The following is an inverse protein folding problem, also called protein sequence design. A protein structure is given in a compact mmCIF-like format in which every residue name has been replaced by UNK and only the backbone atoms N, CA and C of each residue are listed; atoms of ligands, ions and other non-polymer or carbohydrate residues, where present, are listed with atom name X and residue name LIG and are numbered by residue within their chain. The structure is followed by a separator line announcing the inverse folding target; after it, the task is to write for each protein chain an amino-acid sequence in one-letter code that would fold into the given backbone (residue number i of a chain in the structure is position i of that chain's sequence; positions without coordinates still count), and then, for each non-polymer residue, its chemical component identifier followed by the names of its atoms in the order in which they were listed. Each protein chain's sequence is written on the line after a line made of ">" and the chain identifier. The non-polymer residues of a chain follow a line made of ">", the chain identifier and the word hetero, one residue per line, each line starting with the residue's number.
data_IF_119478504512
#
_entry.id   IF_119478504512
#
_cell.length_a   1.000
_cell.length_b   1.000
_cell.length_c   1.000
_cell.angle_alpha   90.00
_cell.angle_beta   90.00
_cell.angle_gamma   90.00
#
_symmetry.space_group_name_H-M   'P 1'
#
loop_
_entity.id
_entity.type
_entity.pdbx_description
1 polymer ?
#
# COMPACT_ATOMS: atom_id res chain seq x y z
N UNK A 1 -42.32 -7.24 -12.12
CA UNK A 1 -43.26 -7.45 -10.49
C UNK A 1 -42.89 -6.41 -9.56
N UNK A 2 -43.91 -5.88 -9.25
CA UNK A 2 -43.84 -4.69 -8.33
C UNK A 2 -43.09 -4.70 -7.00
N UNK A 3 -42.13 -4.55 -6.64
CA UNK A 3 -41.49 -5.23 -4.91
C UNK A 3 -42.82 -3.63 -4.03
N UNK A 4 -43.42 -4.35 -3.80
CA UNK A 4 -43.95 -3.37 -2.80
C UNK A 4 -43.23 -3.21 -1.77
N UNK A 5 -42.72 -2.07 -1.46
CA UNK A 5 -41.70 -1.57 -0.54
C UNK A 5 -42.23 -1.61 1.17
N UNK A 6 -41.23 -2.59 1.77
CA UNK A 6 -42.06 -2.76 3.51
C UNK A 6 -41.92 -2.06 3.66
N UNK A 7 -43.04 -2.22 5.13
CA UNK A 7 -43.57 -1.44 5.96
C UNK A 7 -42.06 -0.69 6.95
N UNK A 8 -41.85 0.41 7.22
CA UNK A 8 -40.65 0.77 7.85
C UNK A 8 -41.16 0.66 9.30
N UNK A 9 -40.40 -0.14 10.21
CA UNK A 9 -40.30 -1.08 11.40
C UNK A 9 -40.76 0.47 12.09
N UNK A 10 -41.22 0.56 13.77
CA UNK A 10 -41.85 0.97 14.81
C UNK A 10 -40.38 1.71 15.35
N UNK A 11 -39.06 1.37 15.23
CA UNK A 11 -37.61 1.31 15.43
C UNK A 11 -36.90 2.69 14.78
N UNK A 12 -37.42 2.16 13.00
CA UNK A 12 -37.00 3.00 11.54
C UNK A 12 -37.58 4.32 12.41
N UNK A 13 -38.89 4.28 12.41
CA UNK A 13 -39.84 5.66 12.41
C UNK A 13 -39.69 6.75 13.81
N UNK A 14 -39.45 5.71 14.66
CA UNK A 14 -38.80 6.60 15.81
C UNK A 14 -37.55 7.19 15.84
N UNK A 15 -36.68 6.91 14.85
CA UNK A 15 -35.35 7.08 14.99
C UNK A 15 -35.33 8.17 13.72
N UNK A 16 -36.19 8.01 12.95
CA UNK A 16 -36.29 9.29 12.27
C UNK A 16 -37.27 10.75 12.94
N UNK A 17 -37.51 10.38 13.63
CA UNK A 17 -38.25 11.40 14.57
C UNK A 17 -37.31 12.03 15.50
N UNK A 18 -36.42 11.21 15.83
CA UNK A 18 -35.26 11.63 16.86
C UNK A 18 -34.44 12.55 15.86
N UNK A 19 -33.85 12.51 14.56
CA UNK A 19 -33.47 13.17 14.04
C UNK A 19 -33.87 14.55 13.38
N UNK A 20 -34.73 14.56 13.09
CA UNK A 20 -36.03 15.14 12.87
C UNK A 20 -36.40 16.59 13.87
N UNK A 21 -36.18 15.71 14.85
CA UNK A 21 -36.63 16.77 16.56
C UNK A 21 -35.21 17.48 17.18
N UNK A 22 -34.00 16.64 16.16
CA UNK A 22 -32.49 16.87 17.30
C UNK A 22 -32.69 16.73 18.58
N UNK A 23 -33.31 15.62 18.97
CA UNK A 23 -33.06 14.81 20.10
C UNK A 23 -32.04 13.85 20.01
N UNK A 24 -32.09 13.15 19.13
CA UNK A 24 -30.73 12.54 18.67
C UNK A 24 -29.79 13.24 17.88
N UNK A 25 -29.05 12.99 18.78
CA UNK A 25 -27.48 13.44 18.11
C UNK A 25 -26.73 12.27 17.12
N UNK A 26 -26.21 12.75 16.05
CA UNK A 26 -25.56 11.68 15.23
C UNK A 26 -24.40 11.21 15.87
N UNK A 27 -25.12 9.59 16.18
CA UNK A 27 -24.02 8.89 17.38
C UNK A 27 -22.71 8.92 16.29
N UNK A 28 -21.52 9.06 16.84
CA UNK A 28 -20.49 8.45 16.15
C UNK A 28 -20.43 7.13 16.20
N UNK A 29 -19.97 6.80 14.75
CA UNK A 29 -19.68 5.64 14.82
C UNK A 29 -19.07 4.89 16.01
N UNK A 30 -19.24 3.35 16.53
CA UNK A 30 -18.25 2.68 17.29
C UNK A 30 -16.72 3.04 17.42
N UNK A 31 -16.10 2.98 18.14
CA UNK A 31 -14.75 3.31 17.75
C UNK A 31 -14.14 1.70 17.68
N UNK A 32 -13.66 1.49 16.38
CA UNK A 32 -12.82 0.09 15.91
C UNK A 32 -11.89 -0.09 17.38
N UNK A 33 -11.78 -1.17 17.63
CA UNK A 33 -10.63 -1.50 18.56
C UNK A 33 -9.80 -1.82 17.92
N UNK A 34 -8.60 -2.08 17.02
CA UNK A 34 -7.65 -2.37 16.40
C UNK A 34 -6.67 -3.69 17.06
N UNK A 35 -6.93 -3.29 18.28
CA UNK A 35 -5.70 -4.10 19.13
C UNK A 35 -6.55 -5.74 19.53
N UNK A 36 -7.89 -5.66 19.48
CA UNK A 36 -8.67 -6.68 19.64
C UNK A 36 -9.77 -7.17 18.93
N UNK A 37 -10.42 -6.45 17.82
CA UNK A 37 -11.54 -6.71 17.16
C UNK A 37 -10.59 -7.63 16.02
N UNK A 38 -11.02 -8.38 15.63
CA UNK A 38 -11.03 -8.57 13.87
C UNK A 38 -10.31 -7.62 13.05
N UNK A 39 -9.65 -7.71 11.80
CA UNK A 39 -8.97 -6.51 10.93
C UNK A 39 -9.35 -7.35 9.65
N UNK A 40 -10.84 -6.22 8.68
CA UNK A 40 -10.07 -6.21 7.03
C UNK A 40 -9.94 -5.50 6.54
N UNK A 41 -8.93 -5.83 5.71
CA UNK A 41 -8.71 -4.91 4.95
C UNK A 41 -8.96 -4.92 3.22
N UNK A 42 -9.49 -4.25 2.65
CA UNK A 42 -10.20 -4.67 1.21
C UNK A 42 -8.88 -4.13 0.47
N UNK A 43 -8.36 -4.85 -0.57
CA UNK A 43 -7.28 -4.99 -1.39
C UNK A 43 -7.86 -4.62 -2.46
N UNK A 44 -6.78 -3.50 -3.65
CA UNK A 44 -7.43 -3.20 -4.87
C UNK A 44 -6.29 -3.88 -5.29
N UNK A 45 -6.97 -4.39 -6.66
CA UNK A 45 -6.38 -4.65 -7.85
C UNK A 45 -5.43 -5.45 -7.33
N UNK A 46 -6.18 -7.17 -6.52
CA UNK A 46 -5.40 -7.89 -6.24
C UNK A 46 -6.72 -8.98 -6.24
N UNK A 47 -6.54 -9.95 -7.37
CA UNK A 47 -7.50 -11.12 -7.11
C UNK A 47 -6.67 -12.81 -6.93
N UNK A 48 -7.50 -13.33 -5.91
CA UNK A 48 -7.37 -14.57 -5.67
C UNK A 48 -7.83 -15.54 -6.39
N UNK A 49 -6.53 -16.23 -7.17
CA UNK A 49 -7.19 -17.76 -7.79
C UNK A 49 -7.87 -19.06 -6.43
N UNK A 50 -7.01 -18.83 -5.36
CA UNK A 50 -7.64 -19.65 -4.35
C UNK A 50 -8.28 -18.99 -3.36
N UNK A 51 -8.95 -19.19 -2.22
CA UNK A 51 -9.80 -18.50 -1.00
C UNK A 51 -10.06 -19.78 -0.43
N UNK A 52 -9.68 -19.90 0.82
CA UNK A 52 -9.25 -18.88 1.73
C UNK A 52 -7.78 -18.99 1.43
N UNK A 53 -6.43 -18.46 1.34
CA UNK A 53 -4.98 -18.59 1.87
C UNK A 53 -4.40 -18.04 3.12
N UNK A 54 -4.03 -19.34 3.98
CA UNK A 54 -3.19 -18.57 4.84
C UNK A 54 -1.85 -18.38 4.60
N UNK A 55 -1.47 -17.13 5.25
CA UNK A 55 -0.10 -16.65 5.45
C UNK A 55 0.66 -16.96 6.29
N UNK A 56 -0.08 -16.71 7.53
CA UNK A 56 0.62 -16.80 8.93
C UNK A 56 -0.90 -17.40 9.59
N UNK A 57 -0.72 -18.17 10.92
CA UNK A 57 -1.69 -18.06 12.20
C UNK A 57 -2.45 -16.71 12.45
N UNK A 58 -3.60 -16.97 12.43
CA UNK A 58 -4.35 -15.47 12.32
C UNK A 58 -4.26 -14.64 11.48
N UNK A 59 -3.38 -14.99 10.07
CA UNK A 59 -3.44 -13.75 9.23
C UNK A 59 -4.08 -14.82 7.67
N UNK A 60 -4.79 -13.95 6.99
CA UNK A 60 -5.30 -14.62 5.56
C UNK A 60 -5.19 -13.31 4.62
N UNK A 61 -5.26 -14.01 3.55
CA UNK A 61 -6.35 -13.51 1.91
C UNK A 61 -7.67 -14.50 1.98
N UNK A 62 -8.41 -13.84 1.64
CA UNK A 62 -9.69 -14.21 1.33
C UNK A 62 -10.89 -13.27 -0.08
N UNK A 63 -11.37 -14.26 -0.88
CA UNK A 63 -12.10 -13.54 -1.67
C UNK A 63 -13.51 -12.85 -0.71
N UNK A 64 -13.99 -11.34 -1.80
CA UNK A 64 -14.81 -10.64 -1.00
C UNK A 64 -14.82 -10.41 -1.91
N UNK A 65 -16.33 -9.26 -1.96
CA UNK A 65 -16.50 -8.29 -2.80
C UNK A 65 -17.56 -6.94 -2.17
N UNK A 66 -16.77 -5.96 -2.28
CA UNK A 66 -17.08 -4.54 -2.16
C UNK A 66 -16.83 -3.36 -3.23
N UNK A 67 -17.67 -2.64 -3.39
CA UNK A 67 -17.48 -1.58 -4.61
C UNK A 67 -17.55 -0.23 -3.82
N UNK A 68 -16.20 0.24 -3.78
CA UNK A 68 -16.16 1.74 -3.16
C UNK A 68 -16.26 2.72 -3.93
N UNK A 69 -16.46 3.62 -3.75
CA UNK A 69 -16.57 4.74 -4.40
C UNK A 69 -16.70 5.98 -3.90
N UNK A 70 -16.06 7.15 -4.14
CA UNK A 70 -15.80 8.88 -3.30
C UNK A 70 -16.85 9.46 -4.51
N UNK A 71 -17.86 9.71 -4.47
CA UNK A 71 -18.32 10.80 -5.33
C UNK A 71 -17.97 12.49 -4.37
N UNK A 72 -17.30 13.23 -5.52
CA UNK A 72 -17.09 14.57 -5.23
C UNK A 72 -18.18 15.27 -4.81
N UNK A 73 -18.71 15.60 -3.53
CA UNK A 73 -20.03 16.57 -3.18
C UNK A 73 -19.85 18.19 -3.05
N UNK A 74 -20.72 18.78 -3.30
CA UNK A 74 -20.36 20.39 -3.77
C UNK A 74 -21.49 20.62 -2.57
N UNK A 75 -20.81 21.41 -1.67
CA UNK A 75 -22.19 22.30 -0.55
C UNK A 75 -22.15 23.83 -1.00
N UNK A 76 -24.02 24.11 -1.20
CA UNK A 76 -23.60 25.41 -1.33
C UNK A 76 -23.79 26.83 -0.37
N UNK A 77 -23.89 26.07 1.02
CA UNK A 77 -23.70 26.64 1.96
C UNK A 77 -22.89 26.37 3.46
N UNK A 78 -21.79 27.60 3.90
CA UNK A 78 -21.22 27.19 5.47
C UNK A 78 -22.05 26.40 6.31
N UNK A 79 -21.19 26.11 7.08
CA UNK A 79 -21.95 25.34 8.50
C UNK A 79 -22.13 26.59 9.64
N UNK A 80 -23.27 26.03 9.96
CA UNK A 80 -24.12 26.70 11.19
C UNK A 80 -23.14 27.16 12.11
N UNK A 81 -21.83 26.33 12.31
CA UNK A 81 -21.05 26.34 13.86
C UNK A 81 -19.75 26.24 13.22
N UNK A 82 -18.64 26.89 13.63
CA UNK A 82 -17.02 26.38 13.34
C UNK A 82 -17.06 24.95 13.16
N UNK A 83 -16.98 23.83 12.28
CA UNK A 83 -16.22 22.66 11.98
C UNK A 83 -17.71 21.53 12.58
N UNK A 84 -18.94 22.26 11.90
CA UNK A 84 -20.27 21.63 11.89
C UNK A 84 -20.23 20.81 10.43
N UNK A 85 -21.22 20.29 10.14
CA UNK A 85 -21.30 19.75 8.48
C UNK A 85 -21.93 20.58 7.62
N UNK A 86 -21.69 20.87 6.58
CA UNK A 86 -22.46 21.69 5.59
C UNK A 86 -24.15 21.43 5.60
N UNK A 87 -24.91 22.42 5.63
CA UNK A 87 -26.30 22.15 5.43
C UNK A 87 -26.65 21.72 3.81
N UNK A 88 -27.46 21.08 3.76
CA UNK A 88 -28.22 21.22 2.38
C UNK A 88 -28.44 22.42 1.70
N UNK A 89 -28.53 22.64 0.44
CA UNK A 89 -28.38 21.47 -0.61
C UNK A 89 -27.11 21.37 -0.94
N UNK A 90 -27.35 19.77 -1.86
CA UNK A 90 -25.74 19.10 -1.74
C UNK A 90 -25.94 18.82 -3.01
N UNK A 91 -25.08 19.32 -3.80
CA UNK A 91 -24.91 18.45 -5.14
C UNK A 91 -23.41 17.12 -5.61
N UNK A 92 -23.59 16.05 -6.30
CA UNK A 92 -22.83 15.73 -6.64
C UNK A 92 -22.12 16.47 -8.02
N UNK A 93 -20.76 16.21 -7.69
CA UNK A 93 -20.11 17.22 -8.67
C UNK A 93 -19.52 16.14 -9.67
N UNK A 94 -20.21 16.12 -10.63
CA UNK A 94 -19.91 15.18 -12.04
C UNK A 94 -18.79 15.55 -12.38
N UNK A 95 -17.98 14.52 -12.51
CA UNK A 95 -15.90 13.91 -12.87
C UNK A 95 -15.71 12.60 -12.53
N UNK A 96 -14.50 12.73 -12.29
CA UNK A 96 -13.67 11.87 -11.63
C UNK A 96 -13.55 11.83 -10.32
N UNK A 97 -14.71 10.77 -10.06
CA UNK A 97 -14.68 10.39 -8.30
C UNK A 97 -14.04 8.92 -8.59
N UNK A 98 -13.53 8.77 -7.41
CA UNK A 98 -12.82 7.38 -7.23
C UNK A 98 -13.82 6.81 -6.76
N UNK A 99 -13.78 5.39 -7.89
CA UNK A 99 -14.46 3.73 -7.81
C UNK A 99 -13.56 2.83 -8.24
N UNK A 100 -13.88 1.73 -7.08
CA UNK A 100 -12.73 0.76 -7.35
C UNK A 100 -13.29 -0.54 -6.59
N UNK A 101 -13.85 -1.84 -7.97
CA UNK A 101 -14.01 -2.94 -6.78
C UNK A 101 -12.84 -3.87 -6.01
N UNK A 102 -13.08 -4.66 -4.99
CA UNK A 102 -12.71 -5.02 -4.15
C UNK A 102 -12.34 -6.23 -3.86
N UNK A 103 -12.47 -7.24 -4.53
CA UNK A 103 -12.30 -9.08 -4.88
C UNK A 103 -11.79 -9.75 -3.78
N UNK A 104 -10.84 -8.99 -2.97
CA UNK A 104 -9.81 -9.79 -2.28
C UNK A 104 -10.14 -9.18 -0.65
N UNK A 105 -9.64 -9.57 -0.07
CA UNK A 105 -9.27 -8.51 2.01
C UNK A 105 -8.11 -9.41 2.70
N UNK A 106 -7.50 -8.49 2.89
CA UNK A 106 -6.77 -9.54 4.37
C UNK A 106 -7.44 -9.73 5.41
N UNK A 107 -7.61 -10.72 5.69
CA UNK A 107 -8.08 -10.73 7.30
C UNK A 107 -6.42 -10.98 7.82
N UNK A 108 -7.18 -10.38 9.60
CA UNK A 108 -6.48 -10.38 10.74
C UNK A 108 -7.37 -10.84 12.03
N UNK A 109 -7.42 -11.76 12.13
CA UNK A 109 -8.10 -12.64 13.00
C UNK A 109 -8.44 -11.62 14.51
N UNK A 110 -9.20 -11.63 15.28
CA UNK A 110 -9.32 -11.12 16.58
C UNK A 110 -8.02 -11.50 17.48
N UNK A 111 -7.27 -10.53 18.60
CA UNK A 111 -6.06 -10.44 19.01
C UNK A 111 -4.87 -11.50 18.44
N UNK A 112 -4.59 -12.03 16.96
CA UNK A 112 -3.88 -12.12 16.31
C UNK A 112 -2.56 -10.92 16.41
N UNK A 113 -0.90 -11.58 16.34
CA UNK A 113 -0.01 -11.08 16.22
C UNK A 113 0.61 -12.05 15.38
N UNK A 114 0.65 -11.94 14.13
CA UNK A 114 1.28 -13.15 13.57
C UNK A 114 2.80 -12.20 13.39
N UNK A 115 2.82 -11.08 13.26
CA UNK A 115 4.08 -10.43 12.91
C UNK A 115 4.28 -9.47 14.12
N UNK A 116 5.67 -9.02 14.67
CA UNK A 116 6.26 -8.13 15.70
C UNK A 116 5.78 -6.61 15.64
N UNK A 117 4.91 -6.45 14.57
CA UNK A 117 3.95 -5.36 14.66
C UNK A 117 3.27 -5.37 15.04
N UNK A 118 2.44 -3.56 15.24
CA UNK A 118 1.11 -3.55 15.34
C UNK A 118 0.20 -3.81 14.15
N UNK A 119 -0.86 -4.50 14.24
CA UNK A 119 -2.05 -5.22 14.13
C UNK A 119 -2.28 -4.36 12.40
N UNK A 120 -2.27 -2.80 12.89
CA UNK A 120 -3.08 -2.15 11.83
C UNK A 120 -1.55 -2.43 10.71
N UNK A 121 -0.73 -1.81 10.97
CA UNK A 121 0.98 -1.95 10.77
C UNK A 121 1.06 -3.62 10.01
N UNK A 122 0.89 -4.35 10.56
CA UNK A 122 0.82 -6.04 9.81
C UNK A 122 -0.28 -6.04 8.61
N UNK A 123 -0.86 -5.33 8.38
CA UNK A 123 -2.31 -5.54 7.52
C UNK A 123 -1.17 -4.67 6.25
N UNK A 124 -0.82 -3.22 6.84
CA UNK A 124 -0.27 -2.62 5.94
C UNK A 124 1.17 -2.88 5.28
N UNK A 125 1.89 -3.73 6.11
CA UNK A 125 3.32 -4.41 6.05
C UNK A 125 2.98 -5.73 4.38
N UNK A 126 1.78 -6.63 4.79
CA UNK A 126 1.35 -7.84 3.89
C UNK A 126 0.93 -6.77 2.59
N UNK A 127 0.38 -5.96 2.54
CA UNK A 127 -0.28 -5.34 1.44
C UNK A 127 1.29 -4.39 0.82
N UNK A 128 1.95 -3.92 1.25
CA UNK A 128 3.16 -3.09 1.07
C UNK A 128 4.10 -4.43 0.50
N UNK A 129 4.47 -5.72 1.00
CA UNK A 129 4.94 -6.84 0.32
C UNK A 129 4.39 -7.21 -0.97
N UNK A 130 3.19 -7.22 -0.92
CA UNK A 130 2.47 -7.62 -2.31
C UNK A 130 2.80 -6.98 -2.86
N UNK A 131 2.56 -5.33 -2.67
CA UNK A 131 3.20 -4.23 -3.79
C UNK A 131 4.65 -5.00 -4.25
N UNK A 132 5.10 -4.94 -3.79
CA UNK A 132 6.96 -5.25 -3.62
C UNK A 132 6.94 -6.35 -4.86
N UNK A 133 6.21 -7.48 -4.13
CA UNK A 133 6.95 -8.62 -4.62
C UNK A 133 6.14 -8.66 -6.30
N UNK A 134 5.10 -8.12 -6.72
CA UNK A 134 4.51 -7.26 -7.67
C UNK A 134 5.05 -6.52 -8.72
N UNK A 135 5.55 -5.79 -8.18
CA UNK A 135 5.65 -4.49 -8.72
C UNK A 135 4.63 -4.04 -9.29
N UNK A 136 3.65 -3.65 -8.63
CA UNK A 136 2.51 -3.68 -8.98
C UNK A 136 1.61 -2.34 -8.01
N UNK A 137 0.86 -0.93 -7.71
CA UNK A 137 0.37 -0.16 -7.30
C UNK A 137 -0.91 -0.86 -6.44
N UNK A 138 -1.08 -2.07 -5.90
CA UNK A 138 -1.83 -2.61 -4.95
C UNK A 138 -1.54 -1.79 -3.57
N UNK A 139 -3.13 -1.68 -3.21
CA UNK A 139 -3.37 -1.17 -1.75
C UNK A 139 -4.62 -1.38 -1.00
N UNK A 140 -4.77 -0.81 0.17
CA UNK A 140 -5.84 -1.25 1.42
C UNK A 140 -6.59 -0.11 1.16
N UNK A 141 -7.60 0.06 0.48
CA UNK A 141 -8.38 0.77 0.25
C UNK A 141 -9.24 1.12 1.93
N UNK A 142 -9.50 0.43 2.41
CA UNK A 142 -10.42 0.74 4.07
C UNK A 142 -10.21 -0.37 4.81
N UNK A 143 -10.56 -0.58 6.45
CA UNK A 143 -10.22 -1.13 7.17
C UNK A 143 -11.89 -1.47 8.13
N UNK A 144 -12.05 -2.69 8.27
CA UNK A 144 -13.23 -3.10 9.28
C UNK A 144 -13.26 -3.96 10.03
N UNK A 145 -14.05 -4.09 10.90
CA UNK A 145 -14.18 -5.18 12.23
C UNK A 145 -15.09 -5.92 11.33
N UNK A 146 -15.72 -6.47 10.52
CA UNK A 146 -15.92 -7.44 9.82
C UNK A 146 -15.74 -7.63 8.12
N UNK A 147 -15.56 -8.43 7.35
CA UNK A 147 -15.71 -8.61 5.98
C UNK A 147 -16.58 -7.75 4.84
N UNK A 148 -15.83 -7.27 4.02
CA UNK A 148 -15.85 -6.17 3.42
C UNK A 148 -17.41 -6.66 2.43
N UNK A 149 -17.28 -7.88 2.06
CA UNK A 149 -18.65 -9.06 1.44
C UNK A 149 -19.43 -9.05 2.83
N UNK A 150 -19.78 -8.73 3.66
CA UNK A 150 -20.43 -8.92 4.66
C UNK A 150 -21.72 -8.02 5.03
N UNK A 151 -22.27 -7.63 3.88
CA UNK A 151 -23.00 -6.55 3.58
C UNK A 151 -23.85 -6.16 5.10
N UNK A 152 -24.66 -7.19 5.65
CA UNK A 152 -25.64 -7.17 6.97
C UNK A 152 -25.03 -6.84 8.00
N UNK A 153 -23.67 -7.40 8.26
CA UNK A 153 -23.18 -6.71 9.31
C UNK A 153 -22.53 -5.23 9.27
N UNK A 154 -22.29 -4.40 8.19
CA UNK A 154 -22.30 -3.17 8.23
C UNK A 154 -23.40 -2.31 8.30
N UNK A 155 -24.34 -3.20 8.53
CA UNK A 155 -25.94 -2.36 8.45
C UNK A 155 -25.84 -2.34 9.99
N UNK A 156 -25.61 -2.95 10.64
CA UNK A 156 -25.15 -2.94 12.03
C UNK A 156 -24.38 -2.00 13.07
N UNK A 157 -23.81 -1.03 12.51
CA UNK A 157 -23.16 0.29 12.34
C UNK A 157 -21.87 -0.01 13.20
N UNK A 158 -21.09 -1.04 11.79
CA UNK A 158 -20.19 -1.42 12.14
C UNK A 158 -18.88 -0.49 11.26
N UNK A 159 -18.24 0.31 11.55
CA UNK A 159 -17.77 1.57 10.20
C UNK A 159 -16.18 0.64 9.71
N UNK A 160 -16.36 1.43 8.44
CA UNK A 160 -15.76 1.11 7.44
C UNK A 160 -14.29 2.42 7.25
N UNK A 161 -13.39 2.32 7.94
CA UNK A 161 -12.19 3.13 7.38
C UNK A 161 -11.88 3.82 6.53
N UNK A 162 -11.25 4.62 5.77
CA UNK A 162 -10.20 4.80 4.64
C UNK A 162 -8.91 4.50 5.25
N UNK A 163 -8.16 4.02 4.44
CA UNK A 163 -7.09 3.10 4.96
C UNK A 163 -5.86 3.52 4.32
N UNK A 164 -5.71 3.39 3.04
CA UNK A 164 -4.89 3.76 1.99
C UNK A 164 -5.55 4.21 0.73
N UNK A 165 -4.74 5.73 0.18
CA UNK A 165 -5.44 6.53 -0.66
C UNK A 165 -5.38 5.49 -2.11
N UNK A 166 -6.17 5.60 -2.89
CA UNK A 166 -5.87 5.26 -4.78
C UNK A 166 -4.78 5.53 -4.99
N UNK A 167 -3.53 4.94 -5.63
CA UNK A 167 -2.48 5.29 -6.47
C UNK A 167 -2.62 6.16 -7.51
N UNK A 168 -1.91 7.03 -7.82
CA UNK A 168 -2.06 8.22 -8.77
C UNK A 168 -1.85 7.58 -10.21
N UNK A 169 -1.30 6.42 -9.96
CA UNK A 169 -0.92 5.42 -11.75
C UNK A 169 -2.29 4.10 -11.94
N UNK A 170 -2.67 4.40 -12.55
CA UNK A 170 -3.27 3.02 -12.95
C UNK A 170 -2.52 1.96 -13.64
N UNK A 171 -2.36 0.92 -13.19
CA UNK A 171 -1.48 -0.01 -13.58
C UNK A 171 -2.67 -1.54 -13.63
N UNK A 172 -2.51 -2.67 -14.26
CA UNK A 172 -2.85 -3.77 -14.06
C UNK A 172 -2.94 -4.23 -12.25
N UNK A 173 -3.41 -5.03 -12.22
CA UNK A 173 -4.06 -5.61 -10.74
C UNK A 173 -3.22 -7.34 -10.89
N UNK A 174 -2.75 -7.24 -9.67
CA UNK A 174 -2.34 -8.74 -9.45
C UNK A 174 -3.20 -10.36 -8.86
N UNK A 175 -2.93 -11.38 -9.92
CA UNK A 175 -3.42 -12.27 -9.42
C UNK A 175 -3.03 -13.36 -8.22
N UNK A 176 -3.18 -13.82 -7.36
CA UNK A 176 -2.43 -13.78 -6.08
C UNK A 176 -3.03 -15.92 -6.25
N UNK A 177 -2.07 -16.61 -6.72
CA UNK A 177 -2.41 -18.00 -6.91
C UNK A 177 -1.28 -18.65 -5.84
N UNK A 178 -1.13 -19.96 -5.66
CA UNK A 178 -0.87 -20.59 -4.53
C UNK A 178 0.55 -20.65 -4.38
N UNK A 179 1.64 -20.61 -5.42
CA UNK A 179 2.95 -20.07 -6.12
C UNK A 179 3.42 -18.98 -5.39
N UNK A 180 2.62 -17.69 -5.19
CA UNK A 180 2.36 -16.39 -5.06
C UNK A 180 2.09 -16.35 -3.67
N UNK A 181 1.83 -17.15 -3.18
CA UNK A 181 1.77 -17.14 -1.75
C UNK A 181 2.82 -17.33 -0.67
N UNK A 182 2.97 -19.22 -1.47
CA UNK A 182 4.29 -19.31 -0.91
C UNK A 182 5.45 -18.28 -1.13
N UNK A 183 5.40 -17.42 -1.72
CA UNK A 183 6.32 -16.47 -2.24
C UNK A 183 6.20 -15.39 -0.82
N UNK A 184 4.97 -14.82 -0.68
CA UNK A 184 4.27 -14.35 0.48
C UNK A 184 4.81 -14.94 2.03
N UNK A 185 4.53 -16.13 1.91
CA UNK A 185 5.00 -16.67 3.65
C UNK A 185 6.40 -16.55 3.61
N UNK A 186 7.62 -17.06 2.14
CA UNK A 186 9.31 -16.99 2.60
C UNK A 186 9.27 -15.77 2.70
N UNK A 187 8.56 -14.70 2.57
CA UNK A 187 9.76 -12.91 2.75
C UNK A 187 8.52 -12.36 3.87
N UNK A 188 7.51 -12.97 4.78
CA UNK A 188 6.98 -12.79 5.56
C UNK A 188 8.62 -12.04 6.80
N UNK A 189 8.93 -13.22 7.35
CA UNK A 189 9.71 -13.28 8.61
C UNK A 189 10.73 -12.78 7.97
N UNK A 190 11.67 -12.57 7.35
CA UNK A 190 12.74 -12.04 6.86
C UNK A 190 12.63 -10.33 6.53
N UNK A 191 11.48 -10.26 5.99
CA UNK A 191 10.94 -9.26 5.77
C UNK A 191 10.79 -8.03 7.62
N UNK A 192 10.38 -9.07 8.02
CA UNK A 192 10.24 -8.62 9.63
C UNK A 192 11.47 -8.59 10.11
N UNK A 193 12.49 -9.11 10.05
CA UNK A 193 13.76 -8.66 10.57
C UNK A 193 14.27 -7.41 10.35
N UNK A 194 14.70 -7.73 8.80
CA UNK A 194 14.96 -6.64 8.16
C UNK A 194 15.08 -4.81 8.49
N UNK A 195 13.08 -4.78 8.61
CA UNK A 195 12.68 -3.83 8.83
C UNK A 195 12.82 -3.31 10.51
N UNK A 196 13.49 -4.34 11.41
CA UNK A 196 13.71 -3.73 12.71
C UNK A 196 15.41 -2.49 12.34
N UNK A 197 15.85 -2.76 11.46
CA UNK A 197 17.06 -1.65 11.54
C UNK A 197 16.00 -0.53 10.42
N UNK A 198 16.61 0.83 11.31
CA UNK A 198 16.05 2.17 11.07
C UNK A 198 15.90 2.59 9.53
N UNK A 199 17.50 2.03 9.22
CA UNK A 199 17.33 2.83 7.78
C UNK A 199 16.53 1.79 6.74
N UNK A 200 16.94 0.28 6.91
CA UNK A 200 16.00 -0.47 5.85
C UNK A 200 14.89 -0.36 5.77
N UNK A 201 13.98 -0.05 6.93
CA UNK A 201 12.49 0.87 7.25
C UNK A 201 12.42 1.97 6.48
N UNK A 202 13.07 3.03 6.60
CA UNK A 202 12.70 4.53 5.90
C UNK A 202 13.40 4.22 3.99
N UNK A 203 14.00 3.31 3.98
CA UNK A 203 14.50 2.84 2.58
C UNK A 203 13.10 2.37 2.13
N UNK A 204 12.24 1.20 2.64
CA UNK A 204 11.40 0.49 2.82
C UNK A 204 9.98 1.31 2.50
N UNK A 205 9.82 2.28 3.40
CA UNK A 205 8.70 3.46 3.14
C UNK A 205 8.75 4.33 2.48
N UNK A 206 9.98 4.58 1.60
CA UNK A 206 10.12 5.96 0.76
C UNK A 206 9.69 5.04 -0.70
N UNK A 207 10.37 3.87 -0.84
CA UNK A 207 10.26 2.86 -2.05
C UNK A 207 8.74 2.08 -2.32
N UNK A 208 8.37 1.87 -1.65
CA UNK A 208 6.52 1.65 -1.09
C UNK A 208 5.98 2.70 -1.43
N UNK A 209 6.18 3.92 -0.56
CA UNK A 209 5.41 5.37 -1.15
C UNK A 209 5.33 6.00 -2.50
N UNK A 210 6.11 5.41 -3.89
CA UNK A 210 6.19 6.10 -4.86
C UNK A 210 4.95 6.01 -5.75
N UNK A 211 4.03 4.61 -5.55
CA UNK A 211 3.06 5.29 -6.14
C UNK A 211 1.98 5.99 -5.96
N UNK A 212 2.31 7.10 -4.35
CA UNK A 212 1.25 7.79 -5.06
C UNK A 212 2.00 9.22 -4.92
N UNK A 213 3.33 9.32 -5.26
CA UNK A 213 4.01 10.87 -6.15
C UNK A 213 3.51 10.97 -7.20
N UNK A 214 3.15 12.41 -7.33
CA UNK A 214 2.76 12.85 -8.27
C UNK A 214 3.58 13.46 -9.67
N UNK A 215 4.49 12.93 -9.38
CA UNK A 215 5.78 13.43 -10.30
C UNK A 215 6.72 12.28 -10.60
N UNK A 216 7.24 11.89 -12.09
CA UNK A 216 7.97 11.39 -12.34
C UNK A 216 9.58 11.59 -11.36
N UNK A 217 10.13 12.80 -11.15
CA UNK A 217 10.67 13.64 -10.84
C UNK A 217 10.83 13.30 -9.56
N UNK A 218 9.70 13.48 -8.62
CA UNK A 218 9.69 12.93 -7.15
C UNK A 218 10.07 11.52 -7.01
N UNK A 219 9.22 10.48 -8.01
CA UNK A 219 9.41 9.06 -7.99
C UNK A 219 11.14 8.75 -8.28
N UNK A 220 11.83 9.55 -8.96
CA UNK A 220 13.18 9.64 -9.16
C UNK A 220 13.57 9.46 -7.78
N UNK A 221 14.11 10.71 -7.34
CA UNK A 221 14.28 11.34 -6.15
C UNK A 221 14.04 9.60 -5.14
N UNK A 222 12.68 9.50 -4.82
CA UNK A 222 12.85 8.75 -3.87
C UNK A 222 13.29 7.50 -4.10
N UNK A 223 13.19 6.67 -5.17
CA UNK A 223 13.73 5.46 -5.79
C UNK A 223 15.02 5.80 -5.52
N UNK A 224 16.01 6.74 -5.68
CA UNK A 224 17.39 6.53 -5.46
C UNK A 224 18.16 6.65 -4.06
N UNK A 225 16.99 7.77 -2.89
CA UNK A 225 17.43 7.55 -1.49
C UNK A 225 16.81 6.74 -1.07
N UNK A 226 16.01 5.54 -1.50
CA UNK A 226 15.95 4.59 -0.85
C UNK A 226 16.77 3.12 -1.32
N UNK A 227 17.27 3.58 -2.34
CA UNK A 227 18.85 2.84 -2.79
C UNK A 227 20.11 3.38 -1.91
N UNK A 228 20.50 4.78 -1.88
CA UNK A 228 21.27 5.01 -0.93
C UNK A 228 21.20 4.66 0.33
N UNK A 229 20.19 4.64 0.70
CA UNK A 229 19.63 4.21 2.44
C UNK A 229 20.29 2.71 2.68
N UNK A 230 19.98 1.91 1.62
CA UNK A 230 20.21 0.42 1.56
C UNK A 230 21.53 0.05 1.34
N UNK A 231 22.21 0.60 0.43
CA UNK A 231 23.80 0.32 -0.01
C UNK A 231 24.52 1.47 0.92
N UNK A 232 24.11 2.42 1.32
CA UNK A 232 25.05 3.39 2.33
C UNK A 232 26.59 3.77 1.63
N UNK A 233 26.60 4.19 0.39
CA UNK A 233 27.47 4.50 -0.63
C UNK A 233 29.00 5.51 0.26
N UNK A 234 28.42 6.16 1.42
CA UNK A 234 29.16 6.88 1.87
C UNK A 234 29.37 8.67 1.50
N UNK A 235 30.21 8.95 1.52
CA UNK A 235 30.57 10.74 0.86
C UNK A 235 30.82 10.80 -0.13
N UNK A 236 32.01 9.69 -0.61
CA UNK A 236 33.05 10.05 -1.96
C UNK A 236 32.81 9.11 -2.91
N UNK A 237 32.63 9.63 -4.39
CA UNK A 237 32.09 9.05 -5.01
C UNK A 237 31.35 8.34 -5.26
N UNK A 238 30.37 8.61 -4.59
CA UNK A 238 28.77 8.27 -4.41
C UNK A 238 28.36 7.71 -5.63
N UNK A 239 28.14 7.72 -6.72
CA UNK A 239 28.03 7.64 -7.99
C UNK A 239 28.81 5.68 -8.40
N UNK A 240 29.87 6.04 -8.25
CA UNK A 240 30.66 4.86 -8.65
C UNK A 240 30.39 4.00 -7.74
N UNK A 241 30.50 4.40 -6.33
CA UNK A 241 30.39 3.53 -5.35
C UNK A 241 29.06 2.11 -5.31
N UNK A 242 28.04 3.41 -5.53
CA UNK A 242 26.56 2.77 -5.56
C UNK A 242 26.64 2.06 -6.86
N UNK A 243 26.92 2.18 -8.08
CA UNK A 243 26.99 1.23 -9.19
C UNK A 243 27.96 -0.04 -8.53
N UNK A 244 28.99 0.33 -8.37
CA UNK A 244 29.65 -0.67 -7.90
C UNK A 244 28.80 -2.12 -6.71
N UNK A 245 28.24 -1.01 -6.18
CA UNK A 245 27.15 -1.86 -5.13
C UNK A 245 25.97 -2.32 -5.67
N UNK A 246 25.10 -1.58 -6.51
CA UNK A 246 24.49 -2.34 -7.30
C UNK A 246 24.95 -3.51 -8.32
N UNK A 247 26.26 -3.35 -9.11
CA UNK A 247 27.10 -4.40 -9.85
C UNK A 247 27.05 -5.32 -9.27
N UNK A 248 27.87 -5.75 -7.84
CA UNK A 248 27.97 -6.91 -7.03
C UNK A 248 26.77 -7.42 -6.09
N UNK A 249 25.81 -6.19 -5.70
CA UNK A 249 24.90 -6.95 -5.11
C UNK A 249 23.42 -7.22 -5.35
N UNK A 250 23.20 -7.16 -7.05
CA UNK A 250 22.50 -7.95 -7.66
C UNK A 250 22.56 -8.46 -9.30
N UNK A 251 23.83 -8.14 -9.84
CA UNK A 251 24.18 -8.49 -10.94
C UNK A 251 24.57 -9.97 -10.68
N UNK A 252 23.82 -10.95 -11.78
CA UNK A 252 23.63 -12.41 -11.85
C UNK A 252 24.65 -12.78 -12.58
N UNK A 253 25.94 -11.96 -13.50
CA UNK A 253 27.01 -12.69 -13.93
C UNK A 253 27.74 -11.46 -14.23
N UNK A 254 29.03 -11.44 -14.52
CA UNK A 254 30.10 -10.15 -15.22
C UNK A 254 29.53 -9.71 -15.95
N UNK A 255 29.12 -10.17 -17.27
CA UNK A 255 28.49 -8.94 -18.04
C UNK A 255 27.32 -8.55 -17.55
N UNK A 256 26.11 -8.59 -16.98
CA UNK A 256 25.05 -8.41 -16.73
C UNK A 256 25.75 -7.71 -15.30
N UNK A 257 26.71 -7.57 -14.57
CA UNK A 257 27.23 -6.53 -13.36
C UNK A 257 27.63 -5.32 -13.80
N UNK A 258 28.52 -5.20 -15.20
CA UNK A 258 29.06 -4.54 -16.29
C UNK A 258 27.93 -3.75 -16.44
N UNK A 259 27.17 -4.35 -17.01
CA UNK A 259 25.89 -3.63 -17.67
C UNK A 259 24.73 -2.40 -16.78
N UNK A 260 25.02 -3.37 -15.27
CA UNK A 260 24.02 -2.79 -14.07
C UNK A 260 24.75 -1.46 -13.96
N UNK A 261 26.66 -1.72 -13.65
CA UNK A 261 26.93 -0.30 -13.56
C UNK A 261 27.12 1.22 -14.13
N UNK A 262 26.90 0.36 -15.72
CA UNK A 262 26.74 1.47 -16.83
C UNK A 262 25.83 2.33 -16.35
N UNK A 263 24.61 1.31 -16.84
CA UNK A 263 22.96 2.02 -16.23
C UNK A 263 23.04 2.46 -15.06
N UNK A 264 23.58 1.92 -13.40
CA UNK A 264 23.36 2.78 -12.49
C UNK A 264 23.73 4.09 -13.06
N UNK A 265 25.04 4.20 -13.35
CA UNK A 265 25.53 5.89 -13.24
C UNK A 265 24.88 6.37 -14.23
N UNK A 266 24.31 5.84 -15.17
CA UNK A 266 23.36 7.13 -16.60
C UNK A 266 22.04 7.30 -15.53
N UNK A 267 21.84 6.33 -14.80
CA UNK A 267 20.37 6.64 -14.22
C UNK A 267 20.28 7.74 -13.22
N UNK A 268 21.49 7.75 -11.95
CA UNK A 268 21.70 8.57 -11.22
C UNK A 268 22.69 10.63 -11.40
N UNK A 269 23.02 9.78 -12.86
CA UNK A 269 23.42 11.20 -13.35
C UNK A 269 21.82 11.51 -14.09
N UNK A 270 20.64 11.08 -14.27
CA UNK A 270 19.95 11.40 -14.76
C UNK A 270 18.83 11.89 -13.43
N UNK A 271 18.82 11.48 -12.52
CA UNK A 271 18.07 11.95 -11.20
C UNK A 271 18.72 13.28 -10.56
N UNK A 272 19.99 13.22 -11.05
CA UNK A 272 20.73 14.22 -10.63
C UNK A 272 20.52 15.86 -11.15
N UNK A 273 20.31 15.30 -12.84
CA UNK A 273 19.85 16.48 -13.59
C UNK A 273 18.21 17.04 -13.55
N UNK A 274 17.65 16.12 -12.62
CA UNK A 274 16.35 16.28 -12.65
C UNK A 274 16.30 17.32 -11.50
N UNK A 275 16.65 16.82 -10.31
CA UNK A 275 17.10 17.51 -8.84
C UNK A 275 17.19 19.11 -9.15
N UNK A 276 18.19 18.73 -9.96
CA UNK A 276 19.18 20.54 -9.63
C UNK A 276 18.98 21.41 -11.32
N UNK A 277 18.71 21.02 -11.96
CA UNK A 277 18.17 21.27 -13.72
C UNK A 277 16.85 21.32 -13.78
N UNK A 278 16.11 20.85 -13.23
CA UNK A 278 14.44 21.27 -13.68
C UNK A 278 13.84 20.55 -14.83
N UNK A 279 14.16 19.81 -15.42
CA UNK A 279 13.94 18.89 -16.71
C UNK A 279 13.58 17.42 -15.70
N UNK A 280 12.17 16.81 -15.89
CA UNK A 280 11.71 15.90 -15.92
C UNK A 280 12.19 14.42 -16.10
N UNK A 281 12.47 13.69 -15.46
CA UNK A 281 13.16 12.03 -16.24
C UNK A 281 11.99 11.62 -16.67
N UNK A 282 12.35 10.63 -18.01
CA UNK A 282 11.71 9.85 -18.75
C UNK A 282 11.21 9.33 -17.82
N UNK A 283 9.63 8.87 -18.39
CA UNK A 283 9.59 7.66 -17.48
C UNK A 283 9.91 6.12 -17.57
N UNK A 284 10.92 5.94 -18.28
CA UNK A 284 11.77 4.90 -18.61
C UNK A 284 12.84 4.72 -17.91
N UNK A 285 13.22 6.02 -17.38
CA UNK A 285 14.52 6.02 -16.47
C UNK A 285 13.62 5.92 -15.25
N UNK A 286 12.88 6.50 -14.64
CA UNK A 286 11.85 5.89 -13.40
C UNK A 286 11.83 4.35 -13.24
N UNK A 287 11.57 3.81 -14.36
CA UNK A 287 11.18 2.30 -14.83
C UNK A 287 12.21 1.55 -14.16
N UNK A 288 13.73 1.90 -15.16
CA UNK A 288 14.94 1.17 -14.93
C UNK A 288 15.19 1.38 -13.49
N UNK A 289 15.31 3.02 -13.27
CA UNK A 289 15.72 2.91 -11.82
C UNK A 289 15.45 2.04 -10.48
N UNK A 290 13.43 1.73 -11.07
CA UNK A 290 12.97 1.04 -10.32
C UNK A 290 13.06 -0.65 -9.84
N UNK A 291 13.58 -0.69 -11.07
CA UNK A 291 13.63 -2.13 -11.11
C UNK A 291 15.23 -2.60 -10.32
N UNK A 292 16.43 -1.42 -10.59
CA UNK A 292 17.72 -1.53 -9.57
C UNK A 292 16.94 -1.50 -8.30
N UNK A 293 16.26 -0.51 -8.02
CA UNK A 293 15.87 -0.84 -6.25
C UNK A 293 14.97 -1.73 -6.17
N UNK A 294 14.31 -2.24 -6.76
CA UNK A 294 13.19 -3.47 -6.64
C UNK A 294 13.97 -4.33 -6.19
N UNK A 295 15.19 -4.67 -6.90
CA UNK A 295 16.12 -5.83 -7.01
C UNK A 295 17.13 -6.26 -5.32
N UNK A 296 17.65 -5.10 -5.55
CA UNK A 296 18.14 -4.02 -4.23
C UNK A 296 17.58 -4.85 -2.78
N UNK A 297 15.85 -4.03 -2.82
CA UNK A 297 15.13 -4.61 -2.31
C UNK A 297 14.80 -5.49 -1.53
N UNK A 298 14.16 -6.83 -2.85
CA UNK A 298 13.94 -8.07 -2.61
C UNK A 298 15.30 -8.73 -2.56
N UNK A 299 16.33 -8.68 -2.92
CA UNK A 299 17.80 -9.33 -2.00
C UNK A 299 17.88 -9.11 -0.67
N UNK A 300 18.00 -8.00 -0.12
CA UNK A 300 17.95 -7.42 1.23
C UNK A 300 16.73 -8.19 2.13
N UNK A 301 15.97 -7.98 1.87
CA UNK A 301 14.44 -8.64 2.37
C UNK A 301 15.03 -10.18 2.46
N UNK A 302 15.25 -10.80 1.22
CA UNK A 302 15.05 -12.45 1.21
C UNK A 302 16.36 -12.66 1.68
N UNK A 303 17.47 -12.04 2.04
CA UNK A 303 18.53 -12.16 2.93
C UNK A 303 18.32 -11.82 4.73
N UNK A 304 17.42 -10.92 4.69
CA UNK A 304 16.61 -11.19 6.04
C UNK A 304 18.24 -9.56 6.72
N UNK A 305 18.57 -8.96 5.78
CA UNK A 305 19.70 -7.96 6.19
C UNK A 305 20.30 -7.30 5.10
N UNK A 306 20.76 -5.68 5.39
CA UNK A 306 21.45 -4.71 4.32
C UNK A 306 22.60 -5.67 3.59
N UNK A 307 23.27 -4.69 2.50
CA UNK A 307 24.35 -5.28 2.06
C UNK A 307 25.39 -4.08 2.87
N UNK A 308 26.79 -4.79 3.06
CA UNK A 308 27.48 -4.85 3.78
C UNK A 308 28.82 -4.31 2.44
N UNK A 309 28.61 -2.91 2.06
CA UNK A 309 29.41 -2.57 0.69
C UNK A 309 30.80 -2.79 0.69
N UNK A 310 31.42 -3.05 1.77
CA UNK A 310 33.08 -2.70 2.26
C UNK A 310 33.41 -4.44 1.87
N UNK A 311 32.40 -5.32 2.59
CA UNK A 311 32.68 -6.91 2.53
C UNK A 311 31.94 -7.57 1.34
N UNK A 312 31.14 -6.96 0.30
CA UNK A 312 30.55 -7.36 -0.51
C UNK A 312 31.08 -8.80 -1.42
N UNK A 313 31.56 -9.59 -1.45
CA UNK A 313 31.92 -10.62 -2.64
C UNK A 313 30.83 -10.62 -3.83
N UNK A 314 30.67 -10.45 -5.00
CA UNK A 314 30.18 -10.74 -6.43
C UNK A 314 29.48 -11.88 -6.17
N UNK A 315 28.23 -12.16 -6.55
CA UNK A 315 26.97 -13.56 -6.50
C UNK A 315 28.20 -14.55 -7.83
N UNK A 316 28.08 -13.84 -8.70
CA UNK A 316 29.02 -14.96 -9.78
C UNK A 316 30.50 -15.34 -9.34
N UNK A 317 31.38 -14.70 -8.13
CA UNK A 317 32.55 -14.80 -7.62
C UNK A 317 33.15 -15.60 -6.53
N UNK A 318 31.46 -16.22 -6.49
CA UNK A 318 31.11 -17.71 -5.39
C UNK A 318 30.76 -19.01 -6.31
#
# INVERSE_FOLDING_TARGET
>A
MSDAAQPMTREELNDLRGLLDGTRVFRPPRKLDFDHEALFGALGRVELSVSPIQLKEGLFLQKTFAHVFSAPMAAFSPPPLNRGPHPAPWAVVHGRGEAEDFVAEIVLEAGAKPLPYERLETVRMVAALIRLLAAQPVFVASIAPVSMGGGEAHKAHNPIYGFERTPHWHFGGVTIDEKYAELLRTFLDPTSLILKDDSAYRAFVMLDGIWWLPTTTAMMVAIWTSVETMLRPGRRDVTKRLADGVRRYVGQSKSDGDRLYNETVRLYESRGQSAHAGRSPAIEDVHASFVIAHDVMLRAMHEGQLPDLDNLTPVWAT
#
